data_IF_791115861218
#
_entry.id   IF_791115861218
#
_cell.length_a   1.000
_cell.length_b   1.000
_cell.length_c   1.000
_cell.angle_alpha   90.00
_cell.angle_beta   90.00
_cell.angle_gamma   90.00
#
_symmetry.space_group_name_H-M   'P 1'
#
loop_
_entity.id
_entity.type
_entity.pdbx_description
1 polymer ?
#
# COMPACT_ATOMS: atom_id res chain seq x y z
N UNK A 1 -6.70 -3.15 -27.36
CA UNK A 1 -6.44 -1.96 -26.14
C UNK A 1 -7.59 -2.62 -25.25
N UNK A 2 -7.23 -3.39 -23.81
CA UNK A 2 -7.72 -3.90 -23.24
C UNK A 2 -8.44 -2.65 -22.40
N UNK A 3 -9.42 -2.63 -21.65
CA UNK A 3 -10.58 -1.49 -21.48
C UNK A 3 -9.99 -1.84 -19.68
N UNK A 4 -9.29 -0.48 -19.65
CA UNK A 4 -9.28 0.32 -17.90
C UNK A 4 -10.33 0.02 -16.80
N UNK A 5 -11.37 -0.65 -17.25
CA UNK A 5 -12.45 -0.79 -16.33
C UNK A 5 -12.27 -1.23 -15.24
N UNK A 6 -11.38 -2.63 -15.22
CA UNK A 6 -10.79 -3.17 -13.90
C UNK A 6 -10.56 -3.03 -12.95
N UNK A 7 -10.69 -1.92 -12.36
CA UNK A 7 -10.80 -1.61 -11.23
C UNK A 7 -11.29 -2.42 -10.03
N UNK A 8 -11.23 -3.50 -9.95
CA UNK A 8 -11.81 -4.54 -9.01
C UNK A 8 -12.61 -4.38 -8.24
N UNK A 9 -12.37 -3.04 -7.26
CA UNK A 9 -13.08 -2.83 -6.12
C UNK A 9 -12.71 -1.52 -5.88
N UNK A 10 -13.98 -0.73 -6.10
CA UNK A 10 -13.94 0.88 -5.23
C UNK A 10 -14.49 -0.03 -4.05
N UNK A 11 -13.53 1.09 -2.77
CA UNK A 11 -14.44 0.89 -1.18
C UNK A 11 -15.52 1.43 -1.31
N UNK A 12 -16.26 1.10 -0.59
CA UNK A 12 -17.41 1.91 -0.32
C UNK A 12 -16.86 2.59 0.81
N UNK A 13 -17.41 4.12 1.12
CA UNK A 13 -16.91 4.92 1.98
C UNK A 13 -17.29 4.81 3.36
N UNK A 14 -18.22 3.81 3.63
CA UNK A 14 -19.10 3.59 5.02
C UNK A 14 -18.21 2.12 5.48
N UNK A 15 -17.31 1.64 4.53
CA UNK A 15 -16.36 0.53 5.28
C UNK A 15 -14.80 1.22 5.84
N UNK A 16 -14.77 2.14 4.97
CA UNK A 16 -13.30 3.02 5.20
C UNK A 16 -13.53 3.99 6.34
N UNK A 17 -14.61 4.47 6.57
CA UNK A 17 -15.17 5.25 7.76
C UNK A 17 -15.17 5.00 8.81
N UNK A 18 -15.73 3.90 8.97
CA UNK A 18 -16.20 2.76 9.97
C UNK A 18 -14.93 2.10 10.87
N UNK A 19 -13.94 1.77 9.66
CA UNK A 19 -12.28 0.85 9.77
C UNK A 19 -11.88 2.37 10.73
N UNK A 20 -11.53 3.81 10.10
CA UNK A 20 -11.14 4.95 10.21
C UNK A 20 -11.78 5.31 12.07
N UNK A 21 -12.78 5.16 12.01
CA UNK A 21 -13.30 5.79 13.03
C UNK A 21 -12.75 4.56 14.10
N UNK A 22 -12.81 3.39 13.97
CA UNK A 22 -12.11 2.19 15.03
C UNK A 22 -10.97 2.51 15.55
N UNK A 23 -9.89 3.33 14.61
CA UNK A 23 -8.59 3.26 14.99
C UNK A 23 -8.17 4.75 15.12
N UNK A 24 -9.60 5.96 15.45
CA UNK A 24 -9.59 6.69 16.05
C UNK A 24 -9.78 6.86 17.25
N UNK A 25 -10.88 5.82 17.95
CA UNK A 25 -11.65 5.95 19.00
C UNK A 25 -10.46 4.68 19.94
N UNK A 26 -9.33 3.81 19.23
CA UNK A 26 -8.28 3.18 19.47
C UNK A 26 -7.11 4.18 20.08
N UNK A 27 -7.10 5.15 19.72
CA UNK A 27 -5.70 6.31 20.08
C UNK A 27 -6.08 6.43 21.43
N UNK A 28 -7.10 6.50 22.49
CA UNK A 28 -6.83 7.13 23.79
C UNK A 28 -6.83 5.73 25.04
N UNK A 29 -6.59 4.23 24.50
CA UNK A 29 -7.03 2.91 25.37
C UNK A 29 -5.18 2.48 25.62
N UNK A 30 -4.99 2.56 24.21
CA UNK A 30 -3.00 1.84 24.46
C UNK A 30 -2.38 2.50 23.54
N UNK A 31 -1.29 3.13 24.17
CA UNK A 31 -0.56 3.63 23.77
C UNK A 31 0.52 3.06 22.81
N UNK A 32 1.18 1.62 23.47
CA UNK A 32 1.66 0.59 22.90
C UNK A 32 1.32 -0.01 21.52
N UNK A 33 -0.06 -0.25 21.60
CA UNK A 33 -0.79 -0.48 20.11
C UNK A 33 -0.56 0.49 19.20
N UNK A 34 -0.81 1.41 19.42
CA UNK A 34 -1.08 2.64 17.80
C UNK A 34 0.78 3.07 17.73
N UNK A 35 1.45 2.55 18.80
CA UNK A 35 3.13 2.66 18.62
C UNK A 35 3.48 1.77 17.54
N UNK A 36 3.13 0.21 18.03
CA UNK A 36 3.32 -0.97 17.10
C UNK A 36 2.82 -0.71 15.91
N UNK A 37 1.51 -0.47 15.56
CA UNK A 37 0.40 0.10 14.36
C UNK A 37 1.62 0.92 13.27
N UNK A 38 2.00 2.09 14.05
CA UNK A 38 2.77 3.13 13.21
C UNK A 38 4.00 2.15 12.65
N UNK A 39 4.56 1.67 13.40
CA UNK A 39 5.86 1.11 13.10
C UNK A 39 5.86 -0.23 12.28
N UNK A 40 4.40 -0.80 12.11
CA UNK A 40 4.24 -1.56 10.82
C UNK A 40 4.13 -1.11 9.71
N UNK A 41 3.15 0.01 9.69
CA UNK A 41 2.80 1.32 8.79
C UNK A 41 4.04 1.99 8.12
N UNK A 42 4.83 2.46 8.96
CA UNK A 42 6.34 2.59 8.26
C UNK A 42 7.07 1.68 7.97
N UNK A 43 7.15 0.32 8.11
CA UNK A 43 7.85 -0.59 7.64
C UNK A 43 7.25 -0.92 6.40
N UNK A 44 6.14 -1.27 6.02
CA UNK A 44 5.04 -1.42 4.92
C UNK A 44 5.02 0.05 4.06
N UNK A 45 5.49 1.16 4.22
CA UNK A 45 6.20 2.30 3.71
C UNK A 45 7.21 1.87 2.85
N UNK A 46 8.59 2.01 3.54
CA UNK A 46 9.35 1.59 3.26
C UNK A 46 9.37 0.32 2.34
N UNK A 47 9.20 -0.84 2.73
CA UNK A 47 9.60 -2.08 1.86
C UNK A 47 8.65 -1.52 0.40
N UNK A 48 7.59 -1.27 0.19
CA UNK A 48 7.10 -0.93 -0.76
C UNK A 48 6.94 0.37 -1.64
N UNK A 49 7.51 1.19 -0.63
CA UNK A 49 7.95 2.65 -1.92
C UNK A 49 9.46 2.31 -2.46
N UNK A 50 10.70 1.44 -1.61
CA UNK A 50 11.64 1.03 -2.57
C UNK A 50 11.44 0.01 -3.64
N UNK A 51 10.43 -0.87 -3.84
CA UNK A 51 10.09 -1.97 -4.32
C UNK A 51 9.11 -1.33 -5.34
N UNK A 52 8.69 0.09 -5.52
CA UNK A 52 8.01 0.69 -6.33
C UNK A 52 8.66 1.68 -7.12
N UNK A 53 10.06 2.04 -6.30
CA UNK A 53 11.31 2.57 -7.47
C UNK A 53 11.76 1.63 -8.28
N UNK A 54 11.72 0.81 -7.90
CA UNK A 54 12.75 -0.27 -8.95
C UNK A 54 13.46 -1.64 -8.26
N UNK A 55 14.05 -1.06 -7.06
CA UNK A 55 14.98 -2.05 -6.26
C UNK A 55 14.11 -2.98 -5.86
N UNK A 56 14.87 -4.13 -5.32
CA UNK A 56 14.50 -5.20 -4.84
C UNK A 56 14.66 -5.83 -3.45
N UNK A 57 13.63 -5.50 -2.57
CA UNK A 57 14.26 -5.51 -1.15
C UNK A 57 12.95 -6.48 -0.38
N UNK A 58 13.17 -7.30 0.57
CA UNK A 58 12.57 -8.11 1.47
C UNK A 58 11.65 -7.26 2.25
N UNK A 59 10.47 -7.16 3.02
CA UNK A 59 9.82 -7.05 4.28
C UNK A 59 10.51 -7.36 5.12
N UNK A 60 11.19 -8.62 5.71
CA UNK A 60 12.07 -9.17 6.96
C UNK A 60 13.28 -8.86 6.11
N UNK A 61 14.13 -8.35 4.81
CA UNK A 61 15.37 -7.96 5.21
C UNK A 61 15.24 -5.99 5.67
N UNK A 62 13.85 -5.36 5.42
CA UNK A 62 13.62 -4.08 5.65
C UNK A 62 13.77 -3.97 7.16
N UNK A 63 12.69 -4.84 7.96
CA UNK A 63 12.37 -5.05 9.05
C UNK A 63 14.33 -5.21 9.87
N UNK A 64 14.97 -6.37 9.43
CA UNK A 64 15.73 -6.36 9.91
C UNK A 64 17.26 -5.25 9.80
N UNK A 65 16.86 -4.76 8.63
CA UNK A 65 17.98 -3.14 8.54
C UNK A 65 17.75 -2.60 9.60
N UNK A 66 16.16 -2.17 9.84
CA UNK A 66 15.75 -1.24 10.56
C UNK A 66 16.00 -1.63 12.09
N UNK A 67 16.37 -3.10 12.74
CA UNK A 67 16.56 -3.61 13.95
C UNK A 67 17.64 -3.53 14.05
N UNK A 68 18.58 -3.64 13.20
CA UNK A 68 20.53 -3.60 12.80
C UNK A 68 20.43 -2.28 12.93
N UNK A 69 20.09 -0.88 12.62
CA UNK A 69 20.61 0.17 12.72
C UNK A 69 20.03 0.93 14.22
N UNK A 70 19.74 0.50 15.12
CA UNK A 70 19.46 0.49 16.78
C UNK A 70 21.08 -0.13 17.14
N UNK A 71 21.78 -0.81 16.63
CA UNK A 71 22.95 -1.69 17.51
C UNK A 71 24.06 -0.53 16.76
N UNK A 72 24.21 0.23 16.15
CA UNK A 72 25.18 1.18 15.49
C UNK A 72 26.07 0.37 14.79
N UNK A 73 26.01 -0.42 13.80
CA UNK A 73 26.03 -0.77 12.92
C UNK A 73 26.27 -0.30 11.33
N UNK A 74 26.40 0.64 10.81
CA UNK A 74 26.28 1.14 9.63
C UNK A 74 26.34 0.08 8.49
N UNK A 75 24.77 -0.34 7.55
CA UNK A 75 24.79 -1.31 6.33
C UNK A 75 25.75 -0.64 5.80
N UNK A 76 26.43 -1.57 4.74
CA UNK A 76 27.54 -1.01 3.70
C UNK A 76 26.70 -1.50 2.56
N UNK A 77 25.24 -1.53 2.26
CA UNK A 77 24.61 -1.71 1.03
C UNK A 77 23.91 -0.64 0.76
N UNK A 78 23.52 -0.64 -1.09
CA UNK A 78 22.89 0.78 -1.24
C UNK A 78 21.31 0.10 -0.72
N UNK A 79 20.93 -0.50 -0.52
CA UNK A 79 19.48 -0.50 -0.55
C UNK A 79 18.80 -0.13 0.85
N UNK A 80 20.42 -0.38 2.07
CA UNK A 80 20.32 -0.48 3.49
C UNK A 80 20.13 1.14 3.42
N UNK A 81 21.01 2.00 2.91
CA UNK A 81 20.95 3.40 3.16
C UNK A 81 19.78 4.01 2.50
N UNK A 82 18.93 3.23 1.28
CA UNK A 82 17.56 3.88 1.29
C UNK A 82 16.88 3.37 2.54
N UNK A 83 16.86 2.48 2.67
CA UNK A 83 16.00 1.85 3.91
C UNK A 83 16.50 2.70 5.19
N UNK A 84 17.17 3.02 5.66
CA UNK A 84 17.27 3.89 6.74
C UNK A 84 17.14 5.53 6.14
N UNK A 85 17.65 5.84 5.00
CA UNK A 85 17.16 7.11 4.79
C UNK A 85 15.73 7.69 4.70
N UNK A 86 15.08 6.50 4.60
CA UNK A 86 13.25 6.73 4.21
C UNK A 86 12.73 6.48 5.45
N UNK A 87 13.00 5.65 6.34
CA UNK A 87 13.08 5.50 7.90
C UNK A 87 13.12 7.34 8.65
N UNK A 88 14.55 7.77 8.28
CA UNK A 88 15.18 8.88 8.86
C UNK A 88 13.87 9.61 8.29
N UNK A 89 13.22 10.07 7.06
CA UNK A 89 12.87 10.74 6.92
C UNK A 89 11.20 10.70 6.89
N UNK A 90 10.80 9.40 7.44
CA UNK A 90 9.43 9.56 7.60
C UNK A 90 8.70 9.50 9.28
N UNK A 91 10.29 9.26 9.93
CA UNK A 91 9.87 9.99 11.46
C UNK A 91 9.90 11.23 11.38
N UNK A 92 10.85 12.00 10.60
CA UNK A 92 11.04 13.64 10.72
C UNK A 92 8.87 14.03 9.63
N UNK A 93 8.45 13.34 8.55
CA UNK A 93 7.47 14.02 8.87
C UNK A 93 5.84 13.39 9.49
N UNK A 94 6.53 12.26 10.32
CA UNK A 94 5.67 12.00 11.55
C UNK A 94 5.68 13.35 12.83
N UNK A 95 6.72 14.29 12.50
CA UNK A 95 6.94 15.11 13.63
C UNK A 95 6.42 16.11 13.26
N UNK A 96 6.40 16.49 11.68
CA UNK A 96 5.71 17.42 11.26
C UNK A 96 3.94 17.57 11.15
N UNK A 97 3.44 16.36 10.87
CA UNK A 97 2.10 16.18 10.13
C UNK A 97 0.77 16.90 11.36
N UNK A 98 1.25 17.56 12.42
CA UNK A 98 0.51 18.01 13.54
C UNK A 98 0.72 19.51 12.75
N UNK A 99 1.53 20.43 12.42
CA UNK A 99 1.96 21.32 11.94
C UNK A 99 0.89 21.54 11.13
N UNK A 100 0.33 22.90 11.39
CA UNK A 100 -0.64 23.92 10.54
C UNK A 100 -0.20 24.09 8.83
N UNK A 101 0.94 24.19 8.62
CA UNK A 101 1.10 24.60 6.99
C UNK A 101 2.46 23.71 6.62
N UNK A 102 2.57 23.06 5.56
CA UNK A 102 3.74 22.67 4.97
C UNK A 102 4.50 23.48 3.91
N UNK A 103 5.51 23.43 5.12
CA UNK A 103 6.90 24.41 4.53
C UNK A 103 8.15 24.04 3.57
N UNK A 104 8.52 24.67 3.12
CA UNK A 104 9.66 23.94 2.17
C UNK A 104 10.73 23.79 2.85
N UNK A 105 11.23 24.08 3.81
CA UNK A 105 12.23 23.67 4.49
C UNK A 105 11.61 22.18 5.20
N UNK A 106 10.52 21.94 5.20
CA UNK A 106 10.35 20.55 5.93
C UNK A 106 10.45 19.48 4.62
N UNK A 107 9.79 19.52 3.32
CA UNK A 107 10.15 19.52 1.98
C UNK A 107 12.01 19.03 1.95
N UNK A 108 12.42 19.98 2.31
CA UNK A 108 14.13 20.04 1.86
C UNK A 108 14.73 19.42 2.67
N UNK A 109 13.65 18.88 4.09
CA UNK A 109 14.82 18.51 5.20
C UNK A 109 14.13 16.86 4.96
N UNK A 110 13.35 16.45 4.61
CA UNK A 110 12.70 15.40 4.38
C UNK A 110 13.63 14.68 3.26
N UNK A 111 14.17 15.40 1.67
CA UNK A 111 14.85 14.96 1.11
C UNK A 111 16.14 14.60 1.55
N UNK A 112 16.63 15.92 2.51
CA UNK A 112 17.97 15.73 3.18
C UNK A 112 18.19 14.30 4.27
N UNK A 113 17.62 13.97 4.62
CA UNK A 113 17.18 12.95 5.56
C UNK A 113 17.38 11.80 4.96
N UNK A 114 16.37 11.42 4.09
CA UNK A 114 16.47 10.42 2.98
C UNK A 114 17.75 10.20 2.29
N UNK A 115 18.07 11.18 1.47
CA UNK A 115 18.74 11.24 0.32
C UNK A 115 20.46 11.44 0.81
N UNK A 116 20.84 12.07 2.53
CA UNK A 116 22.29 12.36 2.54
C UNK A 116 23.06 10.86 2.72
N UNK A 117 22.33 9.71 2.97
CA UNK A 117 23.38 8.48 3.03
C UNK A 117 23.68 7.88 1.40
N UNK A 118 22.83 8.31 0.50
CA UNK A 118 23.26 7.97 -1.22
C UNK A 118 24.31 9.26 -1.59
N UNK A 119 23.97 10.43 -1.93
CA UNK A 119 24.89 11.52 -2.00
C UNK A 119 24.41 12.99 -1.32
N UNK A 120 25.16 13.41 -0.37
CA UNK A 120 25.66 14.27 0.93
C UNK A 120 25.56 15.36 -0.05
N UNK A 121 25.90 15.78 -0.95
CA UNK A 121 26.08 17.09 -1.84
C UNK A 121 25.43 16.95 -2.49
N UNK A 122 24.23 16.53 -2.83
CA UNK A 122 23.08 16.98 -3.25
C UNK A 122 21.71 17.22 -2.23
N UNK A 123 21.69 16.32 -1.41
CA UNK A 123 20.83 16.18 -0.22
C UNK A 123 20.36 17.19 0.66
N UNK A 124 18.84 17.62 0.36
CA UNK A 124 17.85 18.64 0.88
C UNK A 124 18.19 19.68 -0.36
N UNK A 125 18.96 19.86 -1.71
CA UNK A 125 19.03 20.50 -2.12
C UNK A 125 18.30 20.31 -3.35
N UNK A 126 17.91 21.50 -4.26
CA UNK A 126 16.81 21.47 -4.97
C UNK A 126 17.99 21.70 -6.13
N UNK A 127 17.40 20.99 -7.62
CA UNK A 127 18.29 21.23 -8.84
C UNK A 127 18.35 22.60 -8.81
N UNK A 128 19.57 22.74 -9.79
CA UNK A 128 20.10 24.23 -10.09
C UNK A 128 18.79 24.89 -10.71
N UNK A 129 18.85 25.85 -11.11
CA UNK A 129 17.89 26.72 -11.85
C UNK A 129 18.21 26.79 -13.08
N UNK A 130 16.91 26.68 -14.08
CA UNK A 130 17.16 26.46 -15.70
C UNK A 130 16.50 28.00 -15.94
N UNK A 131 17.25 28.46 -17.31
CA UNK A 131 16.62 29.81 -18.10
C UNK A 131 15.23 29.88 -17.91
N UNK A 132 14.16 28.68 -17.60
CA UNK A 132 12.76 28.18 -17.95
C UNK A 132 12.26 28.04 -16.63
N UNK A 133 12.90 27.39 -15.51
CA UNK A 133 12.63 27.28 -14.20
C UNK A 133 13.76 27.25 -13.28
N UNK A 134 12.80 28.14 -11.91
CA UNK A 134 13.34 27.59 -10.54
C UNK A 134 12.60 26.84 -9.84
N UNK A 135 13.12 25.74 -9.45
CA UNK A 135 12.58 24.37 -8.73
C UNK A 135 12.32 24.86 -7.00
N UNK A 136 12.82 26.18 -6.55
CA UNK A 136 12.46 26.40 -5.01
C UNK A 136 11.48 27.37 -5.48
N UNK A 137 11.12 27.82 -6.05
CA UNK A 137 9.95 29.18 -6.28
C UNK A 137 8.69 28.42 -6.49
N UNK A 138 8.83 27.16 -7.78
CA UNK A 138 7.88 26.49 -7.87
C UNK A 138 8.03 25.58 -6.80
N UNK A 139 8.38 25.09 -5.49
CA UNK A 139 8.04 24.07 -4.59
C UNK A 139 7.03 25.18 -3.78
N UNK A 140 7.66 26.35 -3.41
CA UNK A 140 6.93 27.44 -2.60
C UNK A 140 5.70 27.56 -3.09
N UNK A 141 5.37 28.07 -4.22
CA UNK A 141 4.12 28.16 -5.13
C UNK A 141 3.19 26.65 -4.67
N UNK A 142 3.85 25.41 -5.20
CA UNK A 142 3.14 24.14 -5.18
C UNK A 142 2.44 23.89 -3.34
N UNK A 143 3.48 24.46 -2.10
CA UNK A 143 3.14 24.16 -1.36
C UNK A 143 1.99 24.79 -0.72
N UNK A 144 2.11 26.46 -1.16
CA UNK A 144 0.99 27.82 -1.00
C UNK A 144 0.05 26.99 -1.13
N UNK A 145 -0.29 26.78 -2.65
CA UNK A 145 -1.33 25.86 -3.04
C UNK A 145 -2.04 24.67 -2.36
N UNK A 146 -1.14 24.00 -1.61
CA UNK A 146 -1.62 22.82 -1.11
C UNK A 146 -1.98 23.07 0.55
N UNK A 147 -0.99 23.91 1.14
CA UNK A 147 -1.67 25.18 2.24
C UNK A 147 -3.23 25.84 1.96
N UNK A 148 -3.57 26.15 0.98
CA UNK A 148 -4.41 26.84 0.93
C UNK A 148 -5.88 26.05 0.51
N UNK A 149 -5.32 24.29 0.25
CA UNK A 149 -6.29 23.76 -0.46
C UNK A 149 -7.48 23.62 0.97
N UNK A 150 -8.90 23.99 0.49
CA UNK A 150 -9.83 23.43 1.26
C UNK A 150 -10.78 22.43 0.61
N UNK A 151 -10.48 21.94 -0.38
CA UNK A 151 -10.96 20.63 -0.44
C UNK A 151 -11.78 19.67 0.47
N UNK A 152 -12.73 18.95 0.20
CA UNK A 152 -13.58 18.05 1.29
C UNK A 152 -12.88 16.50 1.02
N UNK A 153 -12.19 16.49 -0.31
CA UNK A 153 -11.97 15.33 -0.41
C UNK A 153 -10.56 15.66 -0.66
N UNK A 154 -10.24 14.44 0.15
CA UNK A 154 -8.70 14.13 0.69
C UNK A 154 -8.30 13.20 -0.52
N UNK A 155 -8.87 12.32 -0.96
CA UNK A 155 -8.26 11.46 -2.09
C UNK A 155 -7.73 12.58 -3.42
N UNK A 156 -8.86 13.44 -3.83
CA UNK A 156 -8.43 14.74 -5.12
C UNK A 156 -7.35 15.39 -4.68
N UNK A 157 -7.47 15.92 -3.45
CA UNK A 157 -6.30 16.57 -2.70
C UNK A 157 -5.10 16.00 -3.05
N UNK A 158 -4.64 14.73 -2.85
CA UNK A 158 -3.63 13.99 -2.21
C UNK A 158 -3.18 13.75 -3.71
N UNK A 159 -4.12 13.20 -4.79
CA UNK A 159 -3.98 12.80 -5.94
C UNK A 159 -3.29 13.75 -6.85
N UNK A 160 -3.97 14.77 -6.61
CA UNK A 160 -3.45 16.34 -7.60
C UNK A 160 -2.11 16.58 -6.93
N UNK A 161 -1.94 16.69 -5.91
CA UNK A 161 -0.53 17.17 -4.68
C UNK A 161 0.43 16.36 -5.55
N UNK A 162 -0.07 14.70 -5.75
CA UNK A 162 1.13 14.27 -6.18
C UNK A 162 1.60 14.17 -7.10
N UNK A 163 0.59 14.34 -8.41
CA UNK A 163 0.45 14.65 -9.63
C UNK A 163 1.53 16.35 -10.01
N UNK A 164 1.16 16.95 -9.17
CA UNK A 164 2.20 17.96 -9.58
C UNK A 164 3.26 17.78 -8.54
N UNK A 165 3.90 17.00 -7.69
CA UNK A 165 4.97 16.95 -7.55
C UNK A 165 6.01 16.42 -8.08
N UNK A 166 5.26 15.34 -8.31
CA UNK A 166 6.27 14.56 -10.01
C UNK A 166 6.18 15.43 -10.55
N UNK A 167 5.47 16.24 -11.50
CA UNK A 167 5.30 17.13 -12.62
C UNK A 167 6.48 18.32 -12.03
N UNK A 168 6.57 19.00 -11.07
CA UNK A 168 7.68 19.55 -10.80
C UNK A 168 8.89 18.86 -10.76
N UNK A 169 9.07 17.58 -10.00
CA UNK A 169 10.87 17.05 -10.33
C UNK A 169 11.49 17.72 -9.21
N UNK A 170 11.74 18.22 -8.42
CA UNK A 170 12.52 19.42 -8.20
C UNK A 170 13.68 19.11 -7.43
N UNK A 171 13.99 17.81 -6.99
CA UNK A 171 15.55 17.23 -6.95
C UNK A 171 16.39 16.45 -7.54
N UNK A 172 17.58 16.32 -7.64
CA UNK A 172 18.34 15.58 -8.52
C UNK A 172 17.51 13.93 -8.76
N UNK A 173 17.44 13.40 -7.24
CA UNK A 173 17.22 12.03 -7.02
C UNK A 173 16.12 11.63 -6.11
N UNK A 174 15.15 10.74 -5.51
CA UNK A 174 14.34 11.00 -4.42
C UNK A 174 13.36 11.21 -5.04
N UNK A 175 12.59 11.88 -5.74
CA UNK A 175 11.34 12.54 -5.46
C UNK A 175 10.37 11.49 -5.88
N UNK A 176 10.36 10.43 -6.42
CA UNK A 176 9.11 9.29 -5.88
C UNK A 176 8.73 8.94 -5.15
N UNK A 177 10.47 9.06 -4.02
CA UNK A 177 9.89 8.71 -2.41
C UNK A 177 9.31 9.94 -1.74
N UNK A 178 9.88 10.88 -2.11
CA UNK A 178 9.46 12.44 -1.68
C UNK A 178 7.83 12.55 -1.77
N UNK A 179 7.61 12.15 -3.29
CA UNK A 179 5.90 12.28 -3.33
C UNK A 179 5.06 11.40 -2.77
N UNK A 180 5.90 10.05 -2.36
CA UNK A 180 4.73 9.33 -1.72
C UNK A 180 4.60 9.62 0.04
N UNK A 181 5.93 10.26 0.64
CA UNK A 181 6.05 10.90 1.78
C UNK A 181 4.85 11.63 1.74
N UNK A 182 5.02 12.70 0.68
CA UNK A 182 3.68 14.08 0.87
C UNK A 182 2.18 13.49 0.39
N UNK A 183 2.01 12.76 0.11
CA UNK A 183 0.82 12.43 0.33
C UNK A 183 0.54 11.26 1.05
N UNK A 184 1.48 10.85 2.04
CA UNK A 184 1.17 10.30 3.18
C UNK A 184 1.19 11.43 4.14
N UNK A 185 1.51 12.60 3.93
CA UNK A 185 1.45 14.06 4.84
C UNK A 185 0.31 13.97 4.90
N UNK A 186 -0.26 14.40 3.36
CA UNK A 186 -1.65 15.16 3.12
C UNK A 186 -2.39 14.21 3.55
N UNK A 187 -3.14 12.84 3.53
CA UNK A 187 -3.82 12.09 3.66
C UNK A 187 -3.36 12.25 5.62
N UNK A 188 -2.71 11.97 6.10
CA UNK A 188 -2.55 12.83 7.68
C UNK A 188 -3.26 14.05 8.14
N UNK A 189 -2.72 14.83 7.42
CA UNK A 189 -3.90 16.31 7.80
C UNK A 189 -5.36 16.00 7.25
N UNK A 190 -5.97 15.07 6.70
CA UNK A 190 -7.22 14.56 6.77
C UNK A 190 -7.45 13.23 8.10
N UNK A 191 -6.60 13.38 8.59
CA UNK A 191 -6.63 11.73 10.27
C UNK A 191 -5.89 10.86 9.78
N UNK A 192 -6.43 10.35 8.16
CA UNK A 192 -6.43 9.21 8.02
C UNK A 192 -4.68 8.80 8.42
N UNK A 193 -4.85 7.34 8.33
CA UNK A 193 -3.33 7.03 8.22
C UNK A 193 -2.29 7.00 7.20
N UNK A 194 -0.94 7.29 7.72
CA UNK A 194 -0.10 7.35 6.37
C UNK A 194 -0.48 6.18 5.59
N UNK A 195 -1.01 6.53 3.91
CA UNK A 195 -1.09 5.61 2.83
C UNK A 195 0.18 4.76 2.52
N UNK A 196 -0.26 3.55 2.35
CA UNK A 196 0.79 2.53 2.14
C UNK A 196 0.19 2.06 0.45
N UNK A 197 1.49 2.42 -0.33
CA UNK A 197 1.32 2.03 -1.63
C UNK A 197 1.38 0.84 -1.78
N UNK A 198 0.88 -0.84 -2.21
CA UNK A 198 1.20 -1.89 -2.05
C UNK A 198 1.84 -2.29 -3.58
N UNK A 199 3.50 -2.74 -3.69
CA UNK A 199 3.94 -2.88 -4.42
C UNK A 199 3.41 -4.18 -5.54
N UNK A 200 2.62 -4.72 -5.13
CA UNK A 200 1.87 -5.53 -5.54
C UNK A 200 0.97 -5.09 -6.86
N UNK A 201 0.81 -3.78 -6.73
CA UNK A 201 -0.32 -2.70 -7.33
C UNK A 201 0.53 -1.74 -8.19
N UNK A 202 1.87 -2.39 -8.50
CA UNK A 202 3.44 -1.94 -9.02
C UNK A 202 2.98 -1.56 -10.61
N UNK A 203 2.13 -2.77 -11.29
CA UNK A 203 1.98 -2.35 -12.73
C UNK A 203 0.81 -1.86 -12.65
N UNK A 204 -0.50 -1.75 -11.90
CA UNK A 204 -1.81 -0.49 -12.09
C UNK A 204 -1.03 1.06 -11.87
N UNK A 205 -0.36 1.29 -10.90
CA UNK A 205 0.36 2.67 -10.37
C UNK A 205 1.47 2.88 -11.29
N UNK A 206 2.16 2.21 -11.76
CA UNK A 206 3.28 2.56 -12.98
C UNK A 206 1.92 2.84 -14.69
N UNK A 207 1.04 2.14 -14.75
CA UNK A 207 0.13 2.76 -16.04
C UNK A 207 -0.69 3.84 -15.54
N UNK A 208 -1.12 4.28 -14.60
CA UNK A 208 -1.88 5.62 -13.71
C UNK A 208 -1.03 6.49 -13.87
N UNK A 209 0.31 6.36 -13.47
CA UNK A 209 1.08 7.51 -13.24
C UNK A 209 1.61 7.55 -15.39
N UNK A 210 1.68 7.08 -16.19
CA UNK A 210 1.56 7.20 -17.48
C UNK A 210 0.77 7.60 -18.10
N UNK A 211 -0.49 7.34 -17.84
CA UNK A 211 -2.07 7.82 -18.77
C UNK A 211 -2.63 8.30 -17.18
N UNK A 212 -2.38 9.19 -16.87
CA UNK A 212 -2.65 10.27 -15.76
C UNK A 212 -4.10 10.40 -15.66
N UNK A 213 -5.22 10.07 -15.00
CA UNK A 213 -6.46 10.64 -14.86
C UNK A 213 -6.78 11.10 -13.47
N UNK A 214 -7.09 11.62 -12.91
CA UNK A 214 -7.14 12.48 -11.39
C UNK A 214 -8.24 11.47 -10.80
N UNK A 215 -9.59 11.29 -11.43
CA UNK A 215 -10.06 10.12 -11.02
C UNK A 215 -10.20 9.04 -10.58
N UNK A 216 -9.14 8.12 -11.33
CA UNK A 216 -9.00 6.84 -11.33
C UNK A 216 -7.89 6.69 -10.47
N UNK A 217 -6.92 7.86 -10.25
CA UNK A 217 -5.60 7.81 -9.11
C UNK A 217 -6.22 8.18 -8.13
N UNK A 218 -7.69 8.57 -7.71
CA UNK A 218 -8.20 9.01 -6.48
C UNK A 218 -8.65 7.63 -5.73
N UNK A 219 -9.86 6.89 -6.64
CA UNK A 219 -9.97 5.90 -6.60
C UNK A 219 -8.75 5.03 -6.04
N UNK A 220 -7.77 4.80 -7.06
CA UNK A 220 -6.82 3.92 -6.09
C UNK A 220 -6.22 3.97 -5.01
N UNK A 221 -5.72 5.84 -4.74
CA UNK A 221 -5.62 5.96 -3.47
C UNK A 221 -6.68 5.70 -2.55
N UNK A 222 -8.03 5.60 -2.49
CA UNK A 222 -8.68 4.71 -1.60
C UNK A 222 -8.73 3.61 -1.59
N UNK A 223 -8.35 2.91 -2.52
CA UNK A 223 -7.58 1.25 -2.36
C UNK A 223 -6.47 1.30 -1.72
N UNK A 224 -6.24 2.20 -1.83
CA UNK A 224 -4.89 2.16 -0.88
C UNK A 224 -4.75 2.58 0.37
N UNK A 225 -5.44 3.15 0.52
CA UNK A 225 -5.99 3.46 1.69
C UNK A 225 -6.67 2.93 2.80
N UNK A 226 -7.66 1.76 2.24
CA UNK A 226 -8.36 0.88 2.76
C UNK A 226 -7.33 -0.32 3.31
N UNK A 227 -6.60 -0.73 2.02
CA UNK A 227 -5.25 -1.40 2.95
C UNK A 227 -4.19 -1.20 3.96
N UNK A 228 -4.06 0.26 3.69
CA UNK A 228 -3.38 0.70 5.23
C UNK A 228 -4.20 0.67 6.28
N UNK A 229 -5.07 1.17 6.48
CA UNK A 229 -6.56 1.19 7.60
C UNK A 229 -6.22 -0.20 7.86
N UNK A 230 -6.68 -1.31 7.35
CA UNK A 230 -6.77 -2.62 7.32
C UNK A 230 -5.58 -3.38 8.26
N UNK A 231 -4.39 -2.62 7.60
CA UNK A 231 -2.74 -3.22 7.93
C UNK A 231 -2.96 -2.37 9.56
N UNK A 232 -3.27 -0.88 9.76
CA UNK A 232 -3.31 -0.74 11.10
C UNK A 232 -4.04 -1.57 12.61
N UNK A 233 -5.30 -1.30 11.86
CA UNK A 233 -6.44 -2.23 12.52
C UNK A 233 -6.24 -3.52 13.00
N UNK A 234 -5.60 -4.70 12.47
CA UNK A 234 -4.98 -5.52 12.22
C UNK A 234 -3.79 -5.59 13.75
N UNK A 235 -2.83 -4.71 13.86
CA UNK A 235 -1.96 -4.32 14.74
C UNK A 235 -2.38 -3.56 16.39
N UNK A 236 -4.12 -3.32 16.11
CA UNK A 236 -4.19 -2.42 16.69
C UNK A 236 -5.34 -3.10 18.14
N UNK A 237 -4.30 -4.67 18.30
CA UNK A 237 -5.63 -5.53 18.85
C UNK A 237 -6.96 -5.47 18.83
N UNK A 238 -7.48 -4.91 17.60
CA UNK A 238 -8.52 -5.69 16.85
C UNK A 238 -9.38 -7.36 17.29
N UNK A 239 -9.55 -7.72 18.32
CA UNK A 239 -9.37 -8.80 18.56
C UNK A 239 -10.02 -9.82 17.33
N UNK A 240 -9.38 -11.47 17.13
CA UNK A 240 -9.30 -12.76 16.69
C UNK A 240 -10.98 -13.03 16.22
N UNK A 241 -11.69 -12.23 17.39
CA UNK A 241 -13.32 -12.50 17.26
C UNK A 241 -14.09 -11.47 16.00
N UNK A 242 -13.18 -10.27 15.55
CA UNK A 242 -13.64 -9.42 14.61
C UNK A 242 -13.34 -10.34 13.28
N UNK A 243 -12.59 -11.19 13.50
CA UNK A 243 -11.90 -11.75 12.18
C UNK A 243 -12.85 -12.74 11.36
N UNK A 244 -13.72 -13.24 12.66
CA UNK A 244 -14.57 -13.87 12.20
C UNK A 244 -15.83 -13.88 11.53
N UNK A 245 -16.15 -12.26 11.91
CA UNK A 245 -17.45 -12.05 11.01
C UNK A 245 -16.94 -10.88 9.82
N UNK A 246 -16.07 -10.59 10.01
CA UNK A 246 -15.32 -10.07 8.54
C UNK A 246 -14.62 -10.65 7.42
N UNK A 247 -14.86 -11.81 7.12
CA UNK A 247 -15.46 -12.79 5.99
C UNK A 247 -16.62 -11.44 4.99
N UNK A 248 -15.87 -9.98 4.91
CA UNK A 248 -16.58 -9.58 3.66
C UNK A 248 -16.54 -11.25 2.73
N UNK A 249 -18.16 -11.31 2.11
CA UNK A 249 -17.88 -12.71 0.93
C UNK A 249 -16.94 -12.12 -0.34
N UNK A 250 -16.13 -12.26 -0.61
CA UNK A 250 -15.50 -12.92 -1.08
C UNK A 250 -15.23 -14.27 -0.55
N UNK A 251 -16.14 -15.00 -1.03
CA UNK A 251 -16.57 -17.10 -0.67
C UNK A 251 -15.05 -17.31 -0.77
N UNK A 252 -14.53 -17.74 0.46
CA UNK A 252 -12.97 -18.08 -0.10
C UNK A 252 -12.94 -19.54 -1.04
N UNK A 253 -12.35 -19.17 -2.17
CA UNK A 253 -12.15 -20.09 -3.48
C UNK A 253 -12.71 -21.52 -2.98
N UNK A 254 -12.19 -21.94 -1.69
CA UNK A 254 -12.27 -23.21 -1.16
C UNK A 254 -13.18 -24.03 -1.11
N UNK A 255 -14.12 -22.99 0.12
CA UNK A 255 -15.60 -22.93 -0.07
C UNK A 255 -16.39 -22.83 -0.92
N UNK A 256 -16.41 -22.15 -2.30
CA UNK A 256 -17.27 -22.15 -3.53
C UNK A 256 -17.11 -22.71 -4.03
N UNK A 257 -15.91 -23.75 -3.88
CA UNK A 257 -15.70 -24.92 -4.95
C UNK A 257 -15.98 -26.06 -3.92
N UNK A 258 -15.88 -26.26 -2.85
CA UNK A 258 -16.49 -27.24 -2.00
C UNK A 258 -18.09 -27.40 -1.64
N UNK A 259 -18.58 -26.15 -1.95
CA UNK A 259 -20.57 -26.23 -2.10
C UNK A 259 -20.74 -26.53 -3.91
N UNK A 260 -20.02 -25.60 -4.60
CA UNK A 260 -20.07 -26.03 -6.14
C UNK A 260 -19.71 -27.69 -6.24
N UNK A 261 -18.97 -28.34 -5.61
CA UNK A 261 -19.22 -30.03 -5.94
C UNK A 261 -20.46 -30.68 -4.87
N UNK A 262 -20.79 -29.85 -3.97
CA UNK A 262 -21.41 -30.31 -3.34
C UNK A 262 -22.91 -30.36 -4.36
N UNK A 263 -23.25 -29.56 -5.00
CA UNK A 263 -24.01 -28.66 -5.99
C UNK A 263 -24.20 -29.72 -6.99
N UNK A 264 -22.89 -30.11 -7.41
CA UNK A 264 -22.31 -30.80 -8.86
C UNK A 264 -22.01 -32.34 -8.54
N UNK A 265 -22.13 -33.23 -7.88
CA UNK A 265 -21.21 -34.49 -7.68
C UNK A 265 -20.57 -35.26 -8.90
N UNK A 266 -19.48 -35.48 -9.01
CA UNK A 266 -18.69 -36.34 -10.27
C UNK A 266 -18.22 -35.28 -11.28
N UNK A 267 -17.91 -33.60 -10.79
CA UNK A 267 -17.96 -32.44 -11.36
C UNK A 267 -16.41 -32.78 -11.87
N UNK A 268 -15.65 -32.59 -13.30
CA UNK A 268 -14.14 -32.58 -13.85
C UNK A 268 -13.66 -31.70 -13.48
N UNK A 269 -12.56 -31.52 -13.19
CA UNK A 269 -11.66 -30.12 -13.06
C UNK A 269 -11.53 -29.09 -13.88
N UNK A 270 -11.65 -29.94 -15.16
CA UNK A 270 -11.98 -29.12 -16.50
C UNK A 270 -12.74 -28.06 -16.32
N UNK A 271 -14.09 -29.09 -15.99
CA UNK A 271 -15.19 -28.24 -15.88
C UNK A 271 -15.77 -27.17 -14.82
N UNK A 272 -14.98 -27.74 -13.51
CA UNK A 272 -15.14 -26.71 -12.69
C UNK A 272 -14.24 -25.33 -13.15
N UNK A 273 -13.11 -25.54 -13.89
CA UNK A 273 -12.35 -24.34 -14.16
C UNK A 273 -13.42 -23.28 -15.28
N UNK A 274 -14.26 -23.56 -16.12
CA UNK A 274 -15.00 -23.04 -16.53
C UNK A 274 -16.21 -21.69 -15.76
N UNK A 275 -16.66 -22.55 -15.06
CA UNK A 275 -17.09 -21.64 -13.93
C UNK A 275 -16.55 -21.12 -13.14
N UNK A 276 -15.32 -21.14 -12.49
CA UNK A 276 -14.56 -20.21 -12.10
C UNK A 276 -13.02 -19.43 -12.93
N UNK A 277 -13.64 -18.69 -13.80
CA UNK A 277 -12.68 -18.05 -14.70
C UNK A 277 -11.39 -17.62 -13.94
N UNK A 278 -11.97 -16.58 -12.68
CA UNK A 278 -10.70 -16.05 -12.08
C UNK A 278 -9.66 -17.03 -11.20
N UNK A 279 -9.97 -18.49 -10.99
CA UNK A 279 -9.44 -18.94 -10.48
C UNK A 279 -8.26 -19.66 -11.48
N UNK A 280 -7.13 -19.61 -11.11
CA UNK A 280 -5.87 -20.32 -12.29
C UNK A 280 -6.08 -21.54 -12.02
N UNK A 281 -5.43 -22.36 -13.16
CA UNK A 281 -5.65 -24.19 -13.10
C UNK A 281 -4.68 -24.38 -12.30
N UNK A 282 -3.55 -23.79 -12.17
CA UNK A 282 -2.54 -24.77 -10.77
C UNK A 282 -3.48 -23.70 -9.18
N UNK A 283 -4.10 -23.09 -9.22
CA UNK A 283 -4.76 -22.62 -7.77
C UNK A 283 -5.50 -23.20 -7.79
N UNK A 284 -6.64 -23.82 -8.73
CA UNK A 284 -7.62 -25.30 -8.55
C UNK A 284 -7.26 -26.48 -8.19
N UNK A 285 -6.26 -26.76 -8.90
CA UNK A 285 -5.95 -27.99 -8.47
C UNK A 285 -5.20 -27.89 -6.99
N UNK A 286 -4.50 -27.15 -6.50
CA UNK A 286 -3.70 -27.07 -5.56
C UNK A 286 -4.98 -27.09 -4.56
N UNK A 287 -6.48 -26.23 -4.64
CA UNK A 287 -7.42 -26.34 -3.65
C UNK A 287 -8.25 -27.82 -3.80
N UNK A 288 -8.16 -28.15 -4.95
CA UNK A 288 -8.73 -29.45 -4.86
C UNK A 288 -7.82 -30.52 -3.46
N UNK A 289 -6.76 -30.70 -3.88
CA UNK A 289 -5.67 -31.29 -3.03
C UNK A 289 -5.92 -31.22 -1.92
N UNK A 290 -5.86 -30.04 -1.48
CA UNK A 290 -5.98 -29.93 0.12
C UNK A 290 -7.63 -30.07 0.74
N UNK A 291 -8.39 -29.80 -0.46
CA UNK A 291 -10.17 -30.20 -0.03
C UNK A 291 -10.07 -31.89 0.60
N UNK A 292 -9.57 -32.56 -0.54
CA UNK A 292 -9.12 -33.79 -0.57
C UNK A 292 -8.43 -34.49 0.86
N UNK A 293 -7.08 -33.94 1.02
CA UNK A 293 -6.53 -34.46 2.30
C UNK A 293 -7.34 -33.75 3.00
N UNK A 294 -8.17 -32.78 3.67
CA UNK A 294 -8.99 -32.70 4.56
C UNK A 294 -10.14 -33.43 4.82
N UNK A 295 -9.99 -34.23 3.99
CA UNK A 295 -11.79 -35.30 3.91
C UNK A 295 -12.54 -34.77 3.49
N UNK A 296 -12.91 -33.46 2.67
CA UNK A 296 -14.16 -32.62 2.78
C UNK A 296 -14.81 -33.51 1.23
N UNK A 297 -13.80 -33.49 0.63
CA UNK A 297 -14.31 -34.00 -0.83
C UNK A 297 -14.05 -35.30 -1.03
N UNK A 298 -14.08 -36.59 -2.16
CA UNK A 298 -13.41 -37.08 -2.65
C UNK A 298 -13.16 -37.37 -4.49
N UNK A 299 -12.26 -37.82 -5.26
CA UNK A 299 -12.56 -38.21 -6.17
C UNK A 299 -12.63 -39.69 -7.20
N UNK A 300 -13.82 -40.30 -7.33
CA UNK A 300 -14.16 -41.55 -7.81
C UNK A 300 -14.21 -41.81 -8.72
N UNK A 301 -13.68 -42.88 -9.27
CA UNK A 301 -13.09 -43.73 -10.54
C UNK A 301 -11.53 -43.09 -11.80
N UNK A 302 -11.89 -43.79 -12.88
CA UNK A 302 -10.54 -43.11 -13.12
C UNK A 302 -9.93 -41.89 -13.40
N UNK A 303 -8.83 -41.97 -13.77
CA UNK A 303 -8.07 -39.98 -13.75
C UNK A 303 -8.54 -39.45 -15.04
N UNK A 304 -9.22 -40.35 -16.16
CA UNK A 304 -9.79 -39.87 -17.44
C UNK A 304 -11.47 -39.43 -16.98
N UNK A 305 -12.14 -40.48 -16.63
CA UNK A 305 -13.43 -40.60 -16.52
C UNK A 305 -14.27 -40.40 -15.15
N UNK A 306 -13.21 -40.15 -14.25
CA UNK A 306 -13.71 -40.05 -12.34
C UNK A 306 -14.06 -38.28 -12.59
N UNK A 307 -14.59 -37.99 -11.01
CA UNK A 307 -14.79 -36.76 -11.10
C UNK A 307 -14.59 -36.32 -9.62
N UNK A 308 -15.25 -35.34 -8.75
CA UNK A 308 -15.39 -35.21 -7.91
C UNK A 308 -16.51 -34.99 -7.03
N UNK A 309 -16.56 -35.60 -5.61
CA UNK A 309 -17.64 -36.00 -5.14
C UNK A 309 -17.22 -35.29 -3.30
N UNK A 310 -18.24 -34.76 -2.89
CA UNK A 310 -18.64 -34.24 -1.49
C UNK A 310 -18.48 -35.45 -0.60
N UNK A 311 -16.80 -34.94 0.45
CA UNK A 311 -16.54 -36.30 1.46
C UNK A 311 -18.11 -36.39 2.35
N UNK A 312 -18.32 -37.52 3.22
CA UNK A 312 -19.30 -37.48 4.01
C UNK A 312 -19.28 -36.81 4.96
#
# INVERSE_FOLDING_TARGET
>A
MKNMKDIDYIPQEDEMEALHRKIMESRGSEKDSLRHANEELMTHFIYNSINLAGDRVSRIGTLRTLKEADGNQEPNLKSASEILGLHDAYQYMLQIADEREIKPQYITEMHRLYYRRMDESTAGQCRPDTERRNYEAELIEYLQWLNANKDTDCFHTAATAYRRYIYMHPFKGGNGHLARMILALVMRKYNYPAIVMPNKWKSEYESLIKNYDEDIFADFLRKCCLASLNLAAANLGATYSDRKTRHVRGINPETEILEYIRQNPGIKSIQMKKNFPKISYTKMTRILRLLREAGKIEFKGATKSGGYYAGA
#
